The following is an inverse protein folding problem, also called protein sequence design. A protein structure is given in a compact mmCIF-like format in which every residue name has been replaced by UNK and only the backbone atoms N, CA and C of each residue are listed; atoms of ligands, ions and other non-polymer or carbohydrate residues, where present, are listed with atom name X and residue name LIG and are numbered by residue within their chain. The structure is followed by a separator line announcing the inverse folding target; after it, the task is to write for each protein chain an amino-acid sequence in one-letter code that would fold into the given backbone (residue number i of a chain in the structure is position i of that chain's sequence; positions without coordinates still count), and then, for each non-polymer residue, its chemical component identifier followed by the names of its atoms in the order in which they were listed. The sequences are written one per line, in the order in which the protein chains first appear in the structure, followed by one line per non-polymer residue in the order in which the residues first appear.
data_IF_245798202376
#
_entry.id   IF_245798202376
#
_cell.length_a   1.000
_cell.length_b   1.000
_cell.length_c   1.000
_cell.angle_alpha   90.00
_cell.angle_beta   90.00
_cell.angle_gamma   90.00
#
_symmetry.space_group_name_H-M   'P 1'
#
loop_
_entity.id
_entity.type
_entity.pdbx_description
1 polymer ?
#
# COMPACT_ATOMS: atom_id res chain seq x y z
N UNK A 1 -19.85 12.67 -2.53
CA UNK A 1 -18.74 12.12 -4.24
C UNK A 1 -17.61 12.61 -4.48
N UNK A 2 -16.90 11.51 -4.19
CA UNK A 2 -15.30 12.21 -4.51
C UNK A 2 -14.78 12.64 -5.69
N UNK A 3 -14.25 13.82 -6.05
CA UNK A 3 -13.50 14.35 -7.08
C UNK A 3 -11.83 14.00 -7.18
N UNK A 4 -11.43 14.19 -8.11
CA UNK A 4 -9.95 14.53 -7.79
C UNK A 4 -9.16 15.48 -6.85
N UNK A 5 -10.21 16.54 -6.65
CA UNK A 5 -10.02 17.89 -5.22
C UNK A 5 -9.85 16.84 -4.46
N UNK A 6 -10.80 15.79 -4.27
CA UNK A 6 -10.39 15.32 -2.88
C UNK A 6 -9.61 13.86 -2.71
N UNK A 7 -8.21 14.08 -3.39
CA UNK A 7 -7.57 12.92 -3.79
C UNK A 7 -5.94 14.05 -3.49
N UNK A 8 -5.07 12.83 -2.27
CA UNK A 8 -3.85 13.01 -2.53
C UNK A 8 -3.01 11.96 -2.81
N UNK A 9 -1.83 12.32 -3.67
CA UNK A 9 -0.63 11.53 -3.51
C UNK A 9 0.19 11.48 -2.57
N UNK A 10 0.47 10.69 -2.07
CA UNK A 10 2.30 11.30 -1.04
C UNK A 10 3.14 10.43 -1.26
N UNK A 11 3.77 11.09 -2.06
CA UNK A 11 5.34 10.37 -2.15
C UNK A 11 6.19 9.89 -0.84
N UNK A 12 6.24 8.99 -0.44
CA UNK A 12 6.85 8.42 0.75
C UNK A 12 8.78 8.60 0.46
N UNK A 13 9.26 9.27 0.10
CA UNK A 13 10.89 9.46 -0.72
C UNK A 13 11.63 9.37 1.03
N UNK A 14 12.48 8.42 0.48
CA UNK A 14 13.61 7.65 1.86
C UNK A 14 15.48 7.49 0.59
N UNK A 15 16.25 8.31 1.48
CA UNK A 15 17.41 8.98 0.55
C UNK A 15 17.64 9.13 -0.90
N UNK A 16 18.31 8.66 -1.74
CA UNK A 16 18.55 8.75 -2.73
C UNK A 16 17.69 7.67 -3.44
N UNK A 17 16.67 7.47 -4.38
CA UNK A 17 15.99 6.45 -4.95
C UNK A 17 16.62 6.79 -6.47
N UNK A 18 17.29 5.80 -7.26
CA UNK A 18 17.04 6.11 -8.83
C UNK A 18 15.61 5.94 -9.18
N UNK A 19 14.84 5.67 -8.77
CA UNK A 19 13.63 5.47 -9.21
C UNK A 19 12.55 6.32 -9.11
N UNK A 20 12.88 7.49 -8.15
CA UNK A 20 11.85 8.35 -7.62
C UNK A 20 11.35 9.14 -8.63
N UNK A 21 12.25 10.11 -9.79
CA UNK A 21 11.72 10.41 -11.20
C UNK A 21 10.79 9.62 -11.75
N UNK A 22 10.81 7.86 -12.31
CA UNK A 22 9.86 7.90 -12.49
C UNK A 22 8.71 7.59 -11.86
N UNK A 23 8.54 7.22 -11.05
CA UNK A 23 7.32 7.38 -9.64
C UNK A 23 6.77 8.87 -9.86
N UNK A 24 7.40 9.99 -9.69
CA UNK A 24 6.81 11.37 -10.13
C UNK A 24 6.25 11.44 -11.16
N UNK A 25 7.04 11.03 -12.46
CA UNK A 25 6.27 11.34 -13.81
C UNK A 25 4.70 10.15 -13.68
N UNK A 26 5.32 9.16 -13.34
CA UNK A 26 3.54 8.06 -13.55
C UNK A 26 2.59 8.65 -12.67
N UNK A 27 2.74 9.88 -11.61
CA UNK A 27 1.33 10.44 -11.15
C UNK A 27 1.18 11.39 -11.89
N UNK A 28 2.33 11.85 -12.17
CA UNK A 28 2.08 13.43 -13.32
C UNK A 28 1.19 13.07 -14.46
N UNK A 29 1.11 11.59 -14.92
CA UNK A 29 0.80 11.43 -16.24
C UNK A 29 -0.53 10.69 -15.91
N UNK A 30 -1.55 10.66 -14.98
CA UNK A 30 -2.65 10.14 -14.38
C UNK A 30 -3.40 10.82 -15.06
N UNK A 31 -4.55 10.35 -15.92
CA UNK A 31 -5.38 10.87 -16.93
C UNK A 31 -6.50 12.06 -15.92
N UNK A 32 -6.69 11.66 -14.83
CA UNK A 32 -7.54 12.53 -13.78
C UNK A 32 -6.26 13.34 -12.98
N UNK A 33 -5.97 14.66 -12.82
CA UNK A 33 -5.01 15.16 -12.09
C UNK A 33 -5.40 15.50 -10.75
N UNK A 34 -4.56 15.34 -9.94
CA UNK A 34 -5.19 15.36 -8.19
C UNK A 34 -3.49 16.03 -7.72
N UNK A 35 -3.41 16.50 -6.63
CA UNK A 35 -2.58 16.68 -5.70
C UNK A 35 -1.31 15.72 -5.59
N UNK A 36 -0.28 16.20 -5.77
CA UNK A 36 0.97 15.03 -5.25
C UNK A 36 2.11 16.15 -4.30
N UNK A 37 2.77 15.25 -3.23
CA UNK A 37 3.07 16.07 -2.51
C UNK A 37 4.52 14.71 -1.92
N UNK A 38 5.24 15.41 -1.64
CA UNK A 38 6.79 14.66 -1.00
C UNK A 38 6.55 14.97 0.41
N UNK A 39 7.13 13.46 0.93
CA UNK A 39 7.19 13.63 2.26
C UNK A 39 8.48 12.70 2.30
N UNK A 40 9.49 13.19 3.37
CA UNK A 40 10.63 12.68 3.57
C UNK A 40 10.74 12.82 5.12
N UNK A 41 11.84 11.70 5.91
CA UNK A 41 12.84 11.71 6.62
C UNK A 41 14.10 11.75 7.11
N UNK A 42 14.37 11.87 5.58
CA UNK A 42 16.69 12.22 5.05
C UNK A 42 16.31 13.02 3.79
N UNK A 43 15.91 14.18 4.37
CA UNK A 43 15.95 15.55 3.34
C UNK A 43 17.27 15.83 2.92
N UNK A 44 17.69 15.92 1.62
CA UNK A 44 19.06 15.73 0.77
C UNK A 44 18.86 16.86 -0.57
N UNK A 45 19.72 16.93 -1.07
CA UNK A 45 19.94 17.98 -2.04
C UNK A 45 19.22 17.05 -3.60
N UNK A 46 19.30 15.40 -3.39
CA UNK A 46 18.35 14.88 -4.28
C UNK A 46 17.20 14.92 -4.65
N UNK A 47 16.46 14.94 -3.35
CA UNK A 47 15.16 15.09 -3.32
C UNK A 47 14.82 16.26 -3.19
N UNK A 48 15.86 17.41 -2.82
CA UNK A 48 15.21 19.00 -3.03
C UNK A 48 14.92 19.28 -4.66
N UNK A 49 15.74 18.92 -5.47
CA UNK A 49 16.27 18.99 -6.85
C UNK A 49 14.64 18.48 -7.90
N UNK A 50 14.18 17.35 -7.54
CA UNK A 50 13.52 16.95 -7.65
C UNK A 50 11.65 17.39 -7.27
N UNK A 51 12.04 18.03 -5.96
CA UNK A 51 10.65 18.91 -5.51
C UNK A 51 10.59 20.43 -6.68
N UNK A 52 12.15 20.84 -6.74
CA UNK A 52 12.09 21.80 -7.60
C UNK A 52 11.48 21.74 -8.99
N UNK A 53 12.56 20.83 -9.59
CA UNK A 53 12.12 20.15 -11.51
C UNK A 53 10.90 20.17 -10.98
N UNK A 54 9.77 19.51 -10.29
CA UNK A 54 8.55 19.44 -10.49
C UNK A 54 7.29 20.30 -9.98
N UNK A 55 7.78 21.08 -9.45
CA UNK A 55 7.08 22.06 -8.43
C UNK A 55 6.39 21.39 -7.86
N UNK A 56 6.95 20.75 -7.06
CA UNK A 56 5.81 19.97 -5.68
C UNK A 56 5.91 20.64 -3.97
N UNK A 57 5.07 20.28 -3.34
CA UNK A 57 5.22 20.40 -1.53
C UNK A 57 6.33 19.13 -1.17
N UNK A 58 6.97 19.74 -0.32
CA UNK A 58 8.25 18.47 0.14
C UNK A 58 7.90 19.58 1.90
N UNK A 59 7.66 17.73 2.15
CA UNK A 59 7.53 17.77 4.40
C UNK A 59 8.40 17.18 4.64
N UNK A 60 8.79 17.85 5.76
CA UNK A 60 10.36 16.79 6.31
C UNK A 60 9.35 16.26 7.73
N UNK A 61 9.66 14.92 7.96
CA UNK A 61 9.21 14.17 9.19
C UNK A 61 10.41 14.34 9.79
N UNK A 62 10.50 14.93 11.30
CA UNK A 62 11.94 14.75 12.16
C UNK A 62 12.30 13.46 12.99
N UNK A 63 10.91 12.73 12.80
CA UNK A 63 11.07 11.57 13.67
C UNK A 63 10.35 10.06 12.79
N UNK A 64 11.93 9.79 11.64
CA UNK A 64 11.69 8.73 11.01
C UNK A 64 11.38 7.12 11.74
N UNK A 65 10.64 6.17 10.07
CA UNK A 65 10.20 5.15 10.59
C UNK A 65 9.47 5.01 9.34
N UNK A 66 9.15 3.80 8.92
CA UNK A 66 8.49 3.35 7.97
C UNK A 66 7.16 3.67 8.32
N UNK A 67 6.60 3.12 9.40
CA UNK A 67 5.06 3.60 9.52
C UNK A 67 5.13 5.10 9.95
N UNK A 68 6.32 5.65 10.71
CA UNK A 68 5.71 7.22 11.11
C UNK A 68 5.80 7.75 9.33
N UNK A 69 6.97 7.70 8.64
CA UNK A 69 6.71 8.42 7.49
C UNK A 69 5.58 8.34 6.81
N UNK A 70 5.04 7.61 6.92
CA UNK A 70 3.66 6.94 5.77
C UNK A 70 2.40 7.43 6.60
N UNK A 71 2.37 7.81 8.23
CA UNK A 71 1.78 8.84 9.06
C UNK A 71 1.78 9.64 8.71
N UNK A 72 2.64 10.36 9.06
CA UNK A 72 3.29 11.98 8.84
C UNK A 72 2.85 12.51 7.38
N UNK A 73 3.23 11.61 6.11
CA UNK A 73 2.79 12.38 4.99
C UNK A 73 1.01 11.99 4.33
N UNK A 74 0.48 11.13 5.25
CA UNK A 74 -0.87 11.06 5.43
C UNK A 74 -1.48 11.78 5.97
N UNK A 75 -0.92 12.84 6.84
CA UNK A 75 -1.79 13.54 7.64
C UNK A 75 -1.06 14.92 6.96
N UNK A 76 -0.41 15.10 6.14
CA UNK A 76 0.37 16.49 5.75
C UNK A 76 -0.58 16.50 4.36
N UNK A 77 -1.42 15.43 3.63
CA UNK A 77 -2.43 15.34 2.95
C UNK A 77 -3.97 15.53 3.62
N UNK A 78 -4.13 16.85 2.83
CA UNK A 78 -5.37 17.58 3.73
C UNK A 78 -6.58 16.95 2.85
N UNK A 79 -6.51 16.11 1.92
CA UNK A 79 -7.93 15.69 1.13
C UNK A 79 -8.36 14.66 1.87
N UNK A 80 -9.70 14.05 1.43
CA UNK A 80 -10.57 12.95 1.84
C UNK A 80 -9.54 11.31 1.49
N UNK A 81 -9.30 11.64 0.50
CA UNK A 81 -8.48 10.21 0.14
C UNK A 81 -7.19 10.04 -0.20
N UNK A 82 -6.74 9.33 0.24
CA UNK A 82 -5.24 9.30 0.72
C UNK A 82 -4.32 8.22 -0.02
N UNK A 83 -3.51 8.30 -0.89
CA UNK A 83 -2.34 7.25 -1.25
C UNK A 83 -0.88 7.05 -1.37
N UNK A 84 -0.59 6.49 -0.33
CA UNK A 84 0.88 6.26 0.19
C UNK A 84 1.50 5.81 -0.76
N UNK A 85 2.46 6.68 -1.96
CA UNK A 85 2.93 6.28 -3.07
C UNK A 85 4.47 6.00 -2.57
N UNK A 86 5.10 4.64 -3.21
CA UNK A 86 6.19 4.48 -2.64
C UNK A 86 7.07 4.90 -3.44
N UNK A 87 8.29 5.58 -3.58
CA UNK A 87 9.43 6.68 -4.85
C UNK A 87 9.70 5.25 -5.42
N UNK A 88 9.78 3.87 -5.47
CA UNK A 88 10.22 2.86 -6.30
C UNK A 88 9.23 2.46 -7.54
N UNK A 89 8.04 2.92 -6.70
CA UNK A 89 6.88 2.23 -7.79
C UNK A 89 5.88 3.31 -8.96
N UNK A 90 5.36 2.56 -10.12
CA UNK A 90 4.74 3.26 -11.00
C UNK A 90 3.73 2.91 -11.09
N UNK A 91 2.56 4.45 -10.88
CA UNK A 91 1.41 3.51 -11.29
C UNK A 91 0.68 3.94 -13.04
N UNK A 92 0.06 3.04 -13.28
CA UNK A 92 -0.88 2.97 -14.77
C UNK A 92 -1.63 4.51 -14.63
N UNK A 93 -1.77 5.21 -15.59
CA UNK A 93 -2.66 6.37 -16.16
C UNK A 93 -3.83 6.49 -16.08
N UNK A 94 -4.43 5.16 -15.52
CA UNK A 94 -5.98 5.06 -15.24
C UNK A 94 -6.10 5.18 -13.94
N UNK A 95 -4.88 4.80 -12.88
CA UNK A 95 -4.78 4.48 -11.60
C UNK A 95 -6.15 5.21 -10.66
N UNK A 96 -6.22 6.59 -10.93
CA UNK A 96 -6.66 7.32 -10.03
C UNK A 96 -7.93 7.45 -10.55
N UNK A 97 -8.43 7.48 -11.93
CA UNK A 97 -9.62 7.55 -12.36
C UNK A 97 -10.78 6.00 -12.08
N UNK A 98 -10.15 5.21 -11.69
CA UNK A 98 -10.49 3.71 -11.60
C UNK A 98 -10.30 3.86 -9.96
N UNK A 99 -10.39 4.62 -8.98
CA UNK A 99 -9.78 4.57 -7.90
C UNK A 99 -11.36 5.55 -7.60
N UNK A 100 -11.35 6.82 -7.99
CA UNK A 100 -12.89 7.20 -8.07
C UNK A 100 -14.27 6.95 -8.35
N UNK A 101 -13.87 5.93 -9.42
CA UNK A 101 -15.07 5.78 -10.37
C UNK A 101 -15.48 4.29 -9.23
N UNK A 102 -14.42 3.81 -8.34
CA UNK A 102 -14.89 2.09 -7.52
C UNK A 102 -15.16 2.45 -6.38
N UNK A 103 -15.08 3.78 -5.62
CA UNK A 103 -15.31 4.60 -4.44
C UNK A 103 -16.63 5.35 -4.77
N UNK A 104 -16.73 5.71 -5.27
CA UNK A 104 -18.21 6.41 -5.78
C UNK A 104 -19.15 5.46 -5.89
N UNK A 105 -18.87 4.32 -6.40
CA UNK A 105 -20.26 3.39 -6.50
C UNK A 105 -20.03 2.11 -5.46
N UNK A 106 -19.33 2.59 -4.27
CA UNK A 106 -19.24 1.39 -3.00
C UNK A 106 -19.84 2.37 -2.15
N UNK A 107 -20.56 1.07 -0.90
CA UNK A 107 -21.05 1.87 0.32
C UNK A 107 -20.38 1.92 1.35
N UNK A 108 -19.81 3.12 1.95
CA UNK A 108 -18.97 3.44 2.84
C UNK A 108 -17.88 3.11 2.75
N UNK A 109 -16.82 3.64 1.78
CA UNK A 109 -15.40 2.89 1.91
C UNK A 109 -14.44 3.44 2.89
N UNK A 110 -13.65 2.26 3.15
CA UNK A 110 -12.63 2.44 4.47
C UNK A 110 -11.34 2.88 3.25
N UNK A 111 -11.36 1.22 2.46
CA UNK A 111 -9.64 1.62 1.63
C UNK A 111 -10.62 1.21 0.14
N UNK A 112 -9.62 1.48 -0.73
CA UNK A 112 -9.65 1.08 -2.36
C UNK A 112 -8.45 0.51 -2.59
N UNK A 113 -8.78 -0.67 -3.30
CA UNK A 113 -7.39 -1.39 -3.51
C UNK A 113 -7.46 -2.02 -4.85
N UNK A 114 -6.11 -1.93 -5.77
CA UNK A 114 -5.91 -2.20 -6.94
C UNK A 114 -5.56 -3.49 -6.81
N UNK A 115 -5.51 -4.47 -7.80
CA UNK A 115 -4.64 -5.49 -8.46
C UNK A 115 -3.36 -4.64 -8.71
N UNK A 116 -1.87 -5.21 -9.02
CA UNK A 116 -0.32 -5.08 -9.67
C UNK A 116 0.22 -6.16 -10.32
N UNK A 117 1.19 -5.71 -11.12
CA UNK A 117 2.49 -6.27 -11.50
C UNK A 117 3.81 -5.79 -10.78
N UNK A 118 4.52 -6.87 -10.49
CA UNK A 118 5.58 -6.74 -10.35
C UNK A 118 6.90 -5.98 -11.38
N UNK A 119 7.44 -5.76 -11.16
CA UNK A 119 8.92 -4.62 -11.99
C UNK A 119 10.42 -5.46 -11.44
N UNK A 120 10.55 -6.59 -12.26
CA UNK A 120 12.09 -7.32 -11.82
C UNK A 120 13.06 -7.13 -13.15
N UNK A 121 14.30 -6.58 -12.67
CA UNK A 121 15.27 -6.05 -14.03
C UNK A 121 14.38 -5.28 -14.78
N UNK A 122 13.78 -4.18 -14.79
CA UNK A 122 12.80 -3.25 -15.59
C UNK A 122 12.28 -3.69 -16.35
N UNK A 123 11.88 -5.22 -16.14
CA UNK A 123 10.42 -5.99 -17.21
C UNK A 123 9.46 -6.32 -15.82
N UNK A 124 8.19 -5.83 -16.84
CA UNK A 124 7.10 -5.75 -16.05
C UNK A 124 6.54 -7.37 -16.05
N UNK A 125 6.47 -7.83 -14.73
CA UNK A 125 5.84 -9.54 -14.94
C UNK A 125 4.49 -9.32 -14.16
N UNK A 126 3.21 -9.43 -15.11
CA UNK A 126 1.98 -9.55 -14.82
C UNK A 126 1.63 -10.60 -13.63
N UNK A 127 2.13 -11.72 -13.95
CA UNK A 127 1.66 -12.40 -12.73
C UNK A 127 3.28 -13.82 -12.59
N UNK A 128 3.08 -13.86 -11.33
CA UNK A 128 4.43 -14.93 -11.03
C UNK A 128 3.20 -15.87 -9.75
N UNK A 129 3.62 -17.04 -8.99
CA UNK A 129 2.76 -17.64 -8.23
C UNK A 129 1.85 -16.89 -6.89
N UNK A 130 3.43 -15.78 -6.45
CA UNK A 130 2.93 -14.75 -5.22
C UNK A 130 1.61 -13.92 -6.10
N UNK A 131 1.69 -13.39 -6.87
CA UNK A 131 0.67 -12.47 -7.18
C UNK A 131 -0.98 -13.46 -7.86
N UNK A 132 -0.40 -14.70 -8.66
CA UNK A 132 -1.17 -15.41 -8.57
C UNK A 132 -2.72 -16.00 -7.15
N UNK A 133 -1.52 -15.95 -6.17
CA UNK A 133 -2.29 -16.62 -5.02
C UNK A 133 -3.07 -15.27 -4.45
N UNK A 134 -2.37 -14.17 -3.98
CA UNK A 134 -3.09 -12.88 -3.40
C UNK A 134 -4.24 -12.20 -4.69
N UNK A 135 -4.62 -12.88 -6.06
CA UNK A 135 -5.96 -12.83 -6.37
C UNK A 135 -6.72 -13.92 -6.80
N UNK A 136 -6.34 -14.92 -6.35
CA UNK A 136 -7.24 -15.66 -5.66
C UNK A 136 -7.79 -15.58 -4.10
N UNK A 137 -7.09 -14.98 -3.47
CA UNK A 137 -7.41 -14.35 -2.04
C UNK A 137 -8.50 -13.44 -2.23
N UNK A 138 -8.22 -12.50 -3.00
CA UNK A 138 -9.01 -11.09 -2.67
C UNK A 138 -10.01 -11.39 -4.37
N UNK A 139 -10.04 -12.45 -5.32
CA UNK A 139 -11.10 -12.77 -5.64
C UNK A 139 -12.91 -12.64 -5.47
N UNK A 140 -13.04 -13.09 -4.04
CA UNK A 140 -14.58 -12.32 -3.54
C UNK A 140 -15.00 -11.19 -3.42
N UNK A 141 -13.49 -10.61 -2.78
CA UNK A 141 -13.56 -9.03 -3.12
C UNK A 141 -14.63 -8.44 -4.49
N UNK A 142 -14.82 -9.48 -5.38
CA UNK A 142 -15.65 -8.52 -6.88
C UNK A 142 -16.84 -8.69 -6.23
N UNK A 143 -17.72 -9.73 -5.40
CA UNK A 143 -19.27 -9.59 -4.61
C UNK A 143 -18.84 -7.53 -4.29
N UNK A 144 -19.78 -7.00 -4.16
CA UNK A 144 -20.07 -5.92 -3.38
C UNK A 144 -19.87 -6.12 -1.92
N UNK A 145 -21.39 -7.46 -1.71
CA UNK A 145 -21.61 -7.84 -0.49
C UNK A 145 -20.09 -8.31 0.48
N UNK A 146 -19.43 -8.77 -0.49
CA UNK A 146 -18.22 -8.91 0.61
C UNK A 146 -17.50 -8.17 1.07
N UNK A 147 -17.15 -6.90 0.42
CA UNK A 147 -16.53 -5.44 0.40
C UNK A 147 -17.10 -5.11 1.70
N UNK A 148 -18.39 -5.22 1.85
CA UNK A 148 -18.97 -4.56 2.55
C UNK A 148 -19.08 -5.03 3.90
N UNK A 149 -18.59 -7.08 4.15
CA UNK A 149 -18.71 -7.66 5.28
C UNK A 149 -17.39 -7.76 6.10
N UNK A 150 -16.96 -7.58 7.55
CA UNK A 150 -16.26 -7.43 8.08
C UNK A 150 -15.67 -8.91 8.43
N UNK A 151 -16.17 -9.94 8.61
CA UNK A 151 -16.20 -11.35 8.75
C UNK A 151 -15.63 -11.95 7.58
N UNK A 152 -16.39 -11.53 6.25
CA UNK A 152 -14.97 -11.91 5.10
C UNK A 152 -13.94 -11.32 4.84
N UNK A 153 -13.73 -10.13 5.11
CA UNK A 153 -12.26 -9.43 5.09
C UNK A 153 -11.11 -9.60 6.07
N UNK A 154 -11.47 -10.25 7.22
CA UNK A 154 -11.39 -10.80 7.96
C UNK A 154 -10.46 -12.26 7.90
N UNK A 155 -11.63 -12.72 7.51
CA UNK A 155 -11.37 -14.05 6.73
C UNK A 155 -10.38 -14.26 5.91
N UNK A 156 -9.84 -13.38 4.98
CA UNK A 156 -9.23 -13.46 3.88
C UNK A 156 -7.63 -12.92 4.62
N UNK A 157 -7.94 -11.90 5.40
CA UNK A 157 -6.64 -11.58 6.18
C UNK A 157 -5.77 -12.38 6.78
N UNK A 158 -6.86 -13.35 7.75
CA UNK A 158 -6.48 -14.62 8.66
C UNK A 158 -5.38 -15.48 7.58
N UNK A 159 -5.05 -15.31 6.58
CA UNK A 159 -4.18 -16.07 5.84
C UNK A 159 -3.31 -15.51 5.39
N UNK A 160 -3.13 -14.24 5.40
CA UNK A 160 -1.86 -13.17 4.95
C UNK A 160 -2.18 -12.00 4.23
N UNK A 161 -1.17 -11.77 4.32
CA UNK A 161 -1.15 -10.24 3.64
C UNK A 161 -1.55 -9.99 1.63
N UNK A 162 -2.87 -10.03 1.58
CA UNK A 162 -3.13 -9.80 0.13
C UNK A 162 -3.06 -8.52 -0.59
N UNK A 163 -3.24 -7.52 0.15
CA UNK A 163 -3.41 -6.16 0.05
C UNK A 163 -2.18 -5.52 -0.14
N UNK A 164 -1.35 -4.79 -1.22
CA UNK A 164 -0.39 -4.28 -1.56
C UNK A 164 -0.35 -3.02 -0.57
N UNK A 165 0.51 -2.20 -0.05
CA UNK A 165 0.19 -1.38 0.79
C UNK A 165 0.51 -0.07 -0.49
N UNK A 166 1.14 0.08 -1.49
CA UNK A 166 0.74 1.00 -2.61
C UNK A 166 0.12 1.14 -3.58
N UNK A 167 -0.80 0.14 -3.57
CA UNK A 167 -2.08 -0.38 -4.06
C UNK A 167 -3.30 0.31 -3.54
N UNK A 168 -3.11 0.94 -2.45
CA UNK A 168 -4.22 1.78 -1.30
C UNK A 168 -4.98 2.66 -1.43
N UNK A 169 -5.86 3.27 -1.77
CA UNK A 169 -6.20 4.58 -1.04
C UNK A 169 -6.68 4.37 0.12
N UNK A 170 -6.68 5.09 1.03
CA UNK A 170 -7.33 5.12 2.67
C UNK A 170 -8.33 6.26 2.32
N UNK A 171 -9.57 6.37 2.89
CA UNK A 171 -10.23 7.42 2.99
C UNK A 171 -10.46 7.98 4.82
N UNK A 172 -9.56 8.97 4.38
CA UNK A 172 -9.46 9.24 6.00
C UNK A 172 -10.09 9.52 6.91
N UNK A 173 -12.00 10.14 6.61
CA UNK A 173 -13.00 9.83 8.03
C UNK A 173 -12.49 8.74 8.49
N UNK A 174 -12.07 7.22 7.75
CA UNK A 174 -12.76 5.82 7.99
C UNK A 174 -11.49 5.50 9.11
N UNK A 175 -10.31 5.73 8.16
CA UNK A 175 -9.09 5.51 8.71
C UNK A 175 -8.42 6.28 10.20
N UNK A 176 -8.99 7.39 10.16
CA UNK A 176 -8.17 8.10 11.62
C UNK A 176 -6.86 9.06 11.38
N UNK A 177 -6.36 9.03 12.56
CA UNK A 177 -4.91 10.02 12.33
C UNK A 177 -3.76 9.39 12.29
N UNK A 178 -4.07 8.20 12.48
CA UNK A 178 -2.43 7.23 12.33
C UNK A 178 -2.96 6.08 12.25
N UNK A 179 -2.99 5.81 10.76
CA UNK A 179 -3.85 4.40 10.48
C UNK A 179 -2.67 3.17 10.32
N UNK A 180 -1.39 3.71 10.54
CA UNK A 180 -0.10 2.62 10.28
C UNK A 180 0.24 2.64 11.87
N UNK A 181 0.48 1.48 12.54
CA UNK A 181 0.91 0.91 13.47
C UNK A 181 2.54 1.49 13.83
N UNK A 182 2.99 1.91 14.41
CA UNK A 182 4.09 2.57 14.31
C UNK A 182 5.01 1.56 14.99
N UNK A 183 4.34 0.53 15.70
CA UNK A 183 5.74 -0.41 16.61
C UNK A 183 5.95 -1.56 15.55
N UNK A 184 5.16 -1.59 14.37
CA UNK A 184 5.28 -2.32 12.97
C UNK A 184 6.89 -1.81 12.57
N UNK A 185 7.87 -2.37 11.76
CA UNK A 185 8.70 -2.23 11.52
C UNK A 185 8.52 -2.47 9.62
N UNK A 186 7.76 -3.79 9.26
CA UNK A 186 7.95 -4.66 8.32
C UNK A 186 6.71 -4.58 7.94
N UNK A 187 5.60 -4.85 8.73
CA UNK A 187 4.43 -5.20 8.26
C UNK A 187 3.00 -4.25 8.80
N UNK A 188 3.79 -2.90 9.14
CA UNK A 188 2.53 -2.06 9.16
C UNK A 188 1.49 -1.88 8.93
N UNK A 189 1.51 -2.30 7.39
CA UNK A 189 0.50 -2.16 6.54
C UNK A 189 -0.53 -3.63 6.90
N UNK A 190 -0.07 -5.05 6.91
CA UNK A 190 -0.97 -6.14 7.49
C UNK A 190 -1.34 -5.41 8.89
N UNK A 191 -0.51 -4.94 9.55
CA UNK A 191 -1.47 -4.68 10.92
C UNK A 191 -2.57 -4.16 10.71
N UNK A 192 -2.46 -2.42 9.54
CA UNK A 192 -3.69 -1.98 9.47
C UNK A 192 -4.50 -2.01 8.77
N UNK A 193 -4.39 -3.09 7.63
CA UNK A 193 -5.34 -3.83 6.98
C UNK A 193 -6.47 -4.72 8.05
N UNK A 194 -5.65 -5.60 9.15
CA UNK A 194 -5.82 -6.12 10.31
C UNK A 194 -6.88 -5.44 11.12
N UNK A 195 -6.60 -4.09 11.55
CA UNK A 195 -7.46 -3.21 12.38
C UNK A 195 -8.47 -2.62 11.55
N UNK A 196 -7.72 -1.71 10.46
CA UNK A 196 -9.43 -1.53 9.95
C UNK A 196 -10.91 -2.63 9.14
N UNK A 197 -10.22 -3.39 9.34
CA UNK A 197 -10.94 -4.80 9.03
C UNK A 197 -12.21 -5.30 9.64
N UNK A 198 -11.87 -4.38 11.44
CA UNK A 198 -13.20 -4.47 12.40
C UNK A 198 -14.04 -3.77 11.82
N UNK A 199 -13.94 -2.09 11.08
CA UNK A 199 -14.82 -1.27 11.11
C UNK A 199 -15.58 -1.40 10.05
N UNK A 200 -17.01 -1.11 10.12
CA UNK A 200 -18.05 -0.83 9.52
C UNK A 200 -17.80 -0.09 7.68
N UNK A 201 -18.09 -0.43 6.99
CA UNK A 201 -17.70 -0.25 5.92
C UNK A 201 -16.91 -0.94 4.67
N UNK A 202 -17.01 -0.65 3.61
CA UNK A 202 -15.94 -1.42 2.86
C UNK A 202 -14.52 -1.12 2.02
N UNK A 203 -14.12 -2.70 2.23
CA UNK A 203 -12.60 -2.86 1.35
C UNK A 203 -13.32 -3.15 0.00
N UNK A 204 -12.84 -1.72 -0.79
CA UNK A 204 -12.85 -2.06 -2.34
C UNK A 204 -12.49 -2.29 -2.87
N UNK A 205 -12.07 -3.61 -3.64
CA UNK A 205 -11.08 -3.93 -4.84
C UNK A 205 -11.62 -3.70 -6.36
N UNK A 206 -10.53 -3.21 -6.58
CA UNK A 206 -10.91 -2.87 -8.25
C UNK A 206 -9.66 -4.01 -8.93
N UNK A 207 -10.30 -5.49 -9.47
CA UNK A 207 -9.30 -6.43 -9.92
C UNK A 207 -9.30 -6.17 -11.43
N UNK A 208 -8.08 -4.83 -11.38
CA UNK A 208 -7.16 -4.20 -12.35
C UNK A 208 -5.69 -3.77 -11.89
N UNK A 209 -4.73 -4.10 -12.65
CA UNK A 209 -3.44 -4.21 -12.80
C UNK A 209 -3.19 -2.54 -12.86
N UNK A 210 -3.32 -1.70 -12.07
CA UNK A 210 -3.27 -0.35 -11.86
C UNK A 210 -2.14 0.33 -12.01
N UNK A 211 -0.89 -0.48 -10.74
CA UNK A 211 0.27 -0.14 -10.50
C UNK A 211 1.47 -1.10 -10.73
N UNK A 212 2.53 -1.06 -10.59
CA UNK A 212 3.86 -1.81 -11.00
C UNK A 212 4.85 -1.34 -9.22
N UNK A 213 4.55 -2.69 -9.04
CA UNK A 213 5.58 -2.86 -7.63
C UNK A 213 7.02 -3.26 -7.92
N UNK A 214 8.20 -2.66 -7.79
CA UNK A 214 9.29 -2.56 -8.07
C UNK A 214 9.93 -3.39 -6.94
N UNK A 215 10.87 -4.56 -7.48
CA UNK A 215 11.57 -5.57 -6.73
C UNK A 215 13.02 -5.76 -7.10
N UNK A 216 13.92 -5.45 -5.71
CA UNK A 216 15.33 -5.04 -6.24
C UNK A 216 16.01 -5.38 -5.11
N UNK A 217 17.02 -5.54 -4.92
CA UNK A 217 18.12 -5.91 -3.77
C UNK A 217 17.77 -5.03 -2.64
N UNK A 218 17.92 -4.22 -2.83
CA UNK A 218 18.22 -2.87 -1.71
C UNK A 218 16.46 -2.13 -1.22
N UNK A 219 15.35 -3.02 -1.48
CA UNK A 219 14.35 -2.46 -1.48
C UNK A 219 14.26 -3.31 0.61
N UNK A 220 13.19 -2.15 0.96
CA UNK A 220 13.11 -2.73 2.46
C UNK A 220 12.55 -3.88 2.80
N UNK A 221 11.52 -4.14 1.52
CA UNK A 221 10.95 -6.09 2.09
C UNK A 221 12.25 -6.51 1.65
N UNK A 222 13.11 -6.76 0.91
CA UNK A 222 13.94 -7.37 0.63
C UNK A 222 15.04 -7.87 2.03
N UNK A 223 15.60 -6.41 2.72
CA UNK A 223 16.47 -6.29 3.73
C UNK A 223 15.53 -6.84 5.06
N UNK A 224 14.06 -6.46 5.53
CA UNK A 224 13.41 -6.76 6.12
C UNK A 224 12.98 -8.60 6.06
N UNK A 225 13.09 -8.97 5.05
CA UNK A 225 13.01 -10.89 5.02
C UNK A 225 14.75 -11.30 5.71
N UNK A 226 15.85 -11.10 5.50
CA UNK A 226 17.20 -11.07 5.88
C UNK A 226 16.81 -11.27 7.27
N UNK A 227 16.35 -10.51 7.69
CA UNK A 227 16.38 -10.11 9.37
C UNK A 227 15.22 -10.41 10.68
N UNK A 228 14.41 -11.72 9.76
CA UNK A 228 13.19 -12.52 10.71
C UNK A 228 12.39 -11.52 11.24
N UNK A 229 12.30 -9.69 11.31
CA UNK A 229 11.56 -9.43 11.74
C UNK A 229 10.07 -8.93 11.24
N UNK A 230 9.85 -9.53 9.69
CA UNK A 230 8.73 -9.15 9.41
C UNK A 230 7.87 -10.58 9.78
N UNK A 231 8.65 -11.60 9.68
CA UNK A 231 8.20 -12.67 10.33
C UNK A 231 7.76 -13.10 11.66
N UNK A 232 8.04 -11.99 13.10
CA UNK A 232 7.54 -12.20 13.80
C UNK A 232 6.63 -11.31 13.97
N UNK A 233 6.58 -10.33 13.22
CA UNK A 233 5.16 -9.28 12.91
C UNK A 233 3.96 -9.88 12.28
N UNK A 234 4.30 -10.45 11.38
CA UNK A 234 3.00 -11.27 10.58
C UNK A 234 2.75 -12.48 11.92
N UNK A 235 3.42 -13.02 12.21
CA UNK A 235 2.76 -14.01 13.04
C UNK A 235 2.43 -13.64 14.09
N UNK A 236 2.55 -12.66 14.66
CA UNK A 236 1.63 -11.76 15.47
C UNK A 236 0.82 -11.51 15.26
N UNK A 237 0.09 -11.01 14.02
CA UNK A 237 -1.19 -10.60 13.26
C UNK A 237 -1.73 -11.85 13.10
N UNK A 238 -1.15 -12.57 13.20
CA UNK A 238 -2.00 -13.84 12.59
C UNK A 238 -2.35 -14.61 13.57
N UNK A 239 -1.67 -14.15 15.09
CA UNK A 239 -2.10 -14.64 16.41
C UNK A 239 -3.18 -13.98 16.87
N UNK A 240 -3.68 -12.79 16.25
CA UNK A 240 -5.07 -12.14 16.72
C UNK A 240 -6.42 -13.03 15.64
N UNK A 241 -6.31 -14.21 14.83
CA UNK A 241 -7.17 -15.09 14.19
C UNK A 241 -7.10 -16.17 14.37
N UNK A 242 -6.14 -16.85 14.95
CA UNK A 242 -6.00 -18.31 14.95
C UNK A 242 -5.17 -18.31 16.42
N UNK A 243 -5.02 -19.23 17.10
CA UNK A 243 -4.50 -20.34 18.28
C UNK A 243 -3.07 -20.26 17.98
N UNK A 244 -1.81 -19.86 18.49
CA UNK A 244 -0.64 -20.16 18.23
C UNK A 244 -0.11 -21.38 17.43
N UNK A 245 -0.34 -22.66 17.49
CA UNK A 245 -0.08 -23.58 17.04
C UNK A 245 -0.34 -23.31 15.00
N UNK A 246 -2.02 -22.34 15.16
CA UNK A 246 -2.65 -22.75 13.66
C UNK A 246 -2.05 -21.78 13.17
N UNK A 247 -1.68 -20.39 13.60
CA UNK A 247 -1.19 -18.95 13.02
C UNK A 247 0.58 -19.82 12.49
N UNK A 248 1.07 -20.47 13.49
CA UNK A 248 2.40 -21.08 13.02
C UNK A 248 2.29 -21.82 11.70
N UNK A 249 1.59 -22.41 11.39
CA UNK A 249 1.09 -23.84 10.57
C UNK A 249 0.69 -22.76 9.19
N UNK A 250 -0.45 -21.54 9.40
CA UNK A 250 -0.58 -20.48 8.25
C UNK A 250 0.36 -19.89 8.17
N UNK A 251 1.69 -19.50 8.87
CA UNK A 251 2.67 -18.65 8.33
C UNK A 251 3.57 -19.23 7.76
N UNK A 252 3.86 -20.51 7.80
CA UNK A 252 4.63 -21.33 7.32
C UNK A 252 4.09 -21.14 5.44
N UNK A 253 2.60 -21.44 5.59
CA UNK A 253 1.71 -21.89 4.06
C UNK A 253 2.29 -20.44 3.43
N UNK A 254 1.72 -19.38 4.31
CA UNK A 254 2.26 -18.12 3.81
C UNK A 254 3.78 -17.62 3.35
N UNK A 255 4.32 -17.31 3.94
CA UNK A 255 6.04 -17.52 3.77
C UNK A 255 6.62 -18.35 2.93
N UNK A 256 6.20 -19.37 2.89
CA UNK A 256 6.28 -20.55 1.28
C UNK A 256 6.21 -19.44 -0.19
N UNK A 257 5.12 -18.63 -0.15
CA UNK A 257 4.45 -18.02 -1.25
C UNK A 257 5.27 -16.84 -1.33
N UNK A 258 6.05 -16.10 -0.28
CA UNK A 258 6.96 -15.08 -0.68
C UNK A 258 8.05 -15.31 -0.77
N UNK A 259 8.74 -16.56 -0.96
CA UNK A 259 9.86 -16.60 -0.97
C UNK A 259 10.10 -17.01 -2.63
N UNK A 260 9.17 -16.99 -3.50
CA UNK A 260 9.42 -16.62 -4.61
C UNK A 260 9.48 -15.06 -5.13
N UNK A 261 9.38 -14.21 -3.95
CA UNK A 261 9.76 -13.08 -4.55
C UNK A 261 11.90 -12.74 -3.85
N UNK A 262 11.90 -13.41 -3.96
CA UNK A 262 13.75 -13.47 -3.46
C UNK A 262 14.13 -13.30 -5.12
N UNK A 263 15.33 -12.45 -5.54
CA UNK A 263 16.07 -11.74 -7.31
C UNK A 263 16.18 -12.64 -7.27
#
# INVERSE_FOLDING_TARGET
MFTSKDHTFVICAYKESPYLDECINSLLKQTIKSRIIIETSTPNDYINNYVKKYDLELFVNDDGGLAKDWNFGYNCAKTSLVTIAHQDDIYDTDYLENVLKYANNSIEPIIIFTDYYEIRKNKKTPNNINLIIKRIMNYGYKKKKNQYNPRFRRKILSFGDSISCPTVTLVKEKCGVFPYNQEFKCSADYKTWSELSKLQGSFVYIPKKLMGHRIYEESTTTESLKNNVRQSEDLSIMMEYWPKPIAKLMYKIYSNSERSNKV
#
